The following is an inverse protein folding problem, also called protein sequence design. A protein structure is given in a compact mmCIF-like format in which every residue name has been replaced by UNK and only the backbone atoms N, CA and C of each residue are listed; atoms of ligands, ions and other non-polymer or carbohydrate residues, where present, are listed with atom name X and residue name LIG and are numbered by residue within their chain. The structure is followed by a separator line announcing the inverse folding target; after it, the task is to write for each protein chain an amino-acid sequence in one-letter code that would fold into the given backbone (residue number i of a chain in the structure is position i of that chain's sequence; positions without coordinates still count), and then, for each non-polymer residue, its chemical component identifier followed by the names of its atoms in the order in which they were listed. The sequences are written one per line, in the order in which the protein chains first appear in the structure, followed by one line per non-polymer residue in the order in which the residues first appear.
data_IF_011340856968
#
_entry.id   IF_011340856968
#
_cell.length_a   1.000
_cell.length_b   1.000
_cell.length_c   1.000
_cell.angle_alpha   90.00
_cell.angle_beta   90.00
_cell.angle_gamma   90.00
#
_symmetry.space_group_name_H-M   'P 1'
#
loop_
_entity.id
_entity.type
_entity.pdbx_description
1 polymer ?
#
# COMPACT_ATOMS: atom_id res chain seq x y z
N UNK A 1 -12.76 21.66 0.46
CA UNK A 1 -12.77 20.18 1.70
C UNK A 1 -13.36 18.93 0.85
N UNK A 2 -14.16 18.93 -0.36
CA UNK A 2 -13.77 17.25 -1.26
C UNK A 2 -12.83 17.13 -1.72
N UNK A 3 -11.95 17.90 -2.40
CA UNK A 3 -10.61 17.71 -2.96
C UNK A 3 -9.61 17.25 -1.61
N UNK A 4 -9.69 18.07 -0.23
CA UNK A 4 -8.99 17.11 0.49
C UNK A 4 -9.40 16.02 1.87
N UNK A 5 -10.50 15.81 1.28
CA UNK A 5 -11.30 14.41 1.61
C UNK A 5 -10.26 13.42 0.65
N UNK A 6 -10.31 13.48 -0.69
CA UNK A 6 -9.79 12.51 -1.41
C UNK A 6 -8.24 12.38 -1.28
N UNK A 7 -7.45 13.81 -1.21
CA UNK A 7 -6.54 13.35 -0.42
C UNK A 7 -6.02 12.56 1.05
N UNK A 8 -6.90 13.11 1.57
CA UNK A 8 -6.87 12.04 2.95
C UNK A 8 -6.88 10.30 2.50
N UNK A 9 -7.77 10.35 2.02
CA UNK A 9 -8.28 8.68 1.58
C UNK A 9 -6.88 8.34 1.24
N UNK A 10 -6.36 8.81 0.36
CA UNK A 10 -5.20 7.91 -0.79
C UNK A 10 -3.98 8.30 0.52
N UNK A 11 -3.90 9.32 1.44
CA UNK A 11 -2.85 8.88 2.47
C UNK A 11 -3.13 8.08 3.28
N UNK A 12 -3.92 7.63 3.56
CA UNK A 12 -4.47 6.67 4.49
C UNK A 12 -4.02 5.35 3.25
N UNK A 13 -3.99 5.55 2.02
CA UNK A 13 -3.94 4.10 1.58
C UNK A 13 -2.51 3.76 1.77
N UNK A 14 -1.58 4.88 1.72
CA UNK A 14 0.00 4.71 1.45
C UNK A 14 0.63 4.56 3.03
N UNK A 15 -0.20 5.15 4.02
CA UNK A 15 0.62 4.49 5.95
C UNK A 15 -0.07 3.38 5.91
N UNK A 16 -1.23 2.55 4.85
CA UNK A 16 -1.26 1.07 4.98
C UNK A 16 -0.24 0.66 4.16
N UNK A 17 0.76 1.04 3.13
CA UNK A 17 1.72 0.23 2.60
C UNK A 17 3.14 0.58 3.47
N UNK A 18 3.30 1.74 4.34
CA UNK A 18 4.20 1.72 5.46
C UNK A 18 4.23 0.73 6.60
N UNK A 19 2.97 0.27 6.91
CA UNK A 19 2.81 -0.94 8.18
C UNK A 19 3.17 -2.07 7.40
N UNK A 20 2.91 -2.54 5.93
CA UNK A 20 3.83 -3.59 5.28
C UNK A 20 4.66 -3.78 5.46
N UNK A 21 5.70 -2.28 4.85
CA UNK A 21 7.34 -2.38 4.60
C UNK A 21 7.71 -2.54 6.03
N UNK A 22 7.31 -1.85 6.94
CA UNK A 22 7.63 -1.89 8.93
C UNK A 22 7.76 -3.48 9.01
N UNK A 23 6.78 -4.31 8.88
CA UNK A 23 6.44 -5.84 9.29
C UNK A 23 7.54 -6.24 8.06
N UNK A 24 7.66 -6.25 7.02
CA UNK A 24 8.52 -7.22 6.39
C UNK A 24 9.78 -6.66 6.87
N UNK A 25 10.35 -5.25 6.93
CA UNK A 25 11.40 -5.05 7.46
C UNK A 25 12.01 -5.97 8.96
N UNK A 26 10.78 -6.06 9.53
CA UNK A 26 10.68 -6.18 10.83
C UNK A 26 11.19 -8.09 11.42
N UNK A 27 9.78 -8.48 10.18
CA UNK A 27 10.21 -10.08 9.73
C UNK A 27 11.95 -10.44 9.48
N UNK A 28 12.13 -9.82 8.40
CA UNK A 28 13.40 -10.11 7.89
C UNK A 28 14.71 -9.89 8.95
N UNK A 29 14.71 -8.44 9.91
CA UNK A 29 15.67 -8.63 11.01
C UNK A 29 15.66 -9.39 11.88
N UNK A 30 14.65 -9.91 12.33
CA UNK A 30 14.14 -10.59 13.23
C UNK A 30 15.37 -11.29 13.66
N UNK A 31 15.91 -11.84 14.57
CA UNK A 31 16.94 -12.66 14.24
C UNK A 31 16.27 -14.33 15.09
N UNK A 32 15.26 -15.13 14.31
CA UNK A 32 15.17 -16.07 14.34
C UNK A 32 14.55 -16.52 15.70
N UNK A 33 14.03 -15.74 16.89
CA UNK A 33 12.89 -15.57 17.50
C UNK A 33 11.60 -14.96 16.91
N UNK A 34 11.07 -16.16 16.40
CA UNK A 34 10.03 -15.87 16.30
C UNK A 34 8.69 -15.71 17.16
N UNK A 35 8.54 -15.85 18.59
CA UNK A 35 8.18 -15.36 19.50
C UNK A 35 8.28 -14.04 19.54
N UNK A 36 8.99 -13.46 19.19
CA UNK A 36 8.98 -11.79 19.35
C UNK A 36 8.26 -11.41 17.63
N UNK A 37 8.03 -12.01 17.05
CA UNK A 37 7.23 -11.74 15.63
C UNK A 37 6.04 -12.23 16.01
N UNK A 38 5.80 -13.68 16.79
CA UNK A 38 4.77 -14.12 17.06
C UNK A 38 3.99 -13.09 18.29
N UNK A 39 4.64 -12.35 19.38
CA UNK A 39 4.35 -11.17 20.44
C UNK A 39 3.30 -10.37 19.07
N UNK A 40 3.52 -9.84 18.21
CA UNK A 40 3.15 -8.79 17.56
C UNK A 40 2.00 -9.48 16.31
N UNK A 41 1.93 -10.81 16.46
CA UNK A 41 0.62 -10.97 15.65
C UNK A 41 -0.44 -10.75 15.69
N UNK A 42 -0.65 -10.37 16.93
CA UNK A 42 -2.43 -9.11 17.26
C UNK A 42 -2.00 -8.36 16.10
N UNK A 43 -1.45 -8.09 15.05
CA UNK A 43 -1.62 -6.80 13.92
C UNK A 43 -1.57 -8.20 12.70
N UNK A 44 -1.59 -9.23 12.72
CA UNK A 44 -1.58 -10.04 11.81
C UNK A 44 -2.97 -9.69 11.14
N UNK A 45 -4.01 -9.44 11.78
CA UNK A 45 -5.90 -8.78 11.13
C UNK A 45 -5.37 -7.52 10.20
N UNK A 46 -4.56 -7.07 10.57
CA UNK A 46 -4.33 -5.75 9.93
C UNK A 46 -3.49 -6.05 8.80
N UNK A 47 -2.55 -6.52 8.66
CA UNK A 47 -1.84 -7.24 7.60
C UNK A 47 -3.03 -7.77 6.49
N UNK A 48 -3.59 -8.76 7.27
CA UNK A 48 -4.19 -9.70 6.47
C UNK A 48 -5.50 -8.93 5.43
N UNK A 49 -6.09 -7.59 6.34
CA UNK A 49 -6.99 -6.80 5.70
C UNK A 49 -6.12 -6.26 4.65
N UNK A 50 -5.03 -5.49 4.81
CA UNK A 50 -4.16 -4.96 3.78
C UNK A 50 -3.54 -5.44 2.44
N UNK A 51 -3.86 -7.38 2.51
CA UNK A 51 -3.14 -8.27 1.54
C UNK A 51 -5.01 -8.50 0.70
N UNK A 52 -6.01 -8.50 1.54
CA UNK A 52 -7.34 -9.05 0.82
C UNK A 52 -8.10 -7.64 0.56
N UNK A 53 -7.34 -6.14 0.27
CA UNK A 53 -8.20 -5.08 0.11
C UNK A 53 -7.67 -4.79 -1.20
N UNK A 54 -8.34 -5.26 -2.41
CA UNK A 54 -8.03 -5.04 -3.74
C UNK A 54 -7.22 -4.17 -4.53
N UNK A 55 -7.03 -2.97 -4.31
CA UNK A 55 -6.11 -2.04 -4.78
C UNK A 55 -4.20 -2.70 -4.23
N UNK A 56 -4.20 -3.34 -3.34
CA UNK A 56 -2.86 -3.73 -2.95
C UNK A 56 -2.92 -5.14 -3.49
N UNK A 57 -3.89 -5.98 -3.69
CA UNK A 57 -3.62 -6.82 -4.36
C UNK A 57 -3.43 -6.73 -6.22
N UNK A 58 -3.43 -5.73 -6.65
CA UNK A 58 -3.14 -5.10 -7.87
C UNK A 58 -1.60 -4.95 -7.65
N UNK A 59 -1.39 -4.19 -6.80
CA UNK A 59 0.04 -3.23 -6.85
C UNK A 59 0.83 -4.52 -6.54
N UNK A 60 0.76 -5.13 -5.41
CA UNK A 60 1.50 -6.47 -5.51
C UNK A 60 1.85 -7.42 -6.67
N UNK A 61 0.48 -7.72 -7.57
CA UNK A 61 0.80 -8.01 -8.89
C UNK A 61 1.79 -7.25 -9.62
N UNK A 62 1.89 -6.35 -10.09
CA UNK A 62 2.18 -5.21 -10.77
C UNK A 62 3.87 -4.63 -10.13
N UNK A 63 4.15 -4.82 -9.00
CA UNK A 63 5.27 -4.50 -8.46
C UNK A 63 6.13 -5.68 -8.32
N UNK A 64 5.50 -6.61 -7.36
CA UNK A 64 6.05 -8.11 -7.09
C UNK A 64 5.79 -9.31 -7.37
N UNK A 65 4.86 -8.86 -8.85
CA UNK A 65 4.09 -10.39 -9.97
C UNK A 65 3.47 -11.31 -9.02
N UNK A 66 3.32 -10.70 -7.89
CA UNK A 66 2.28 -12.06 -7.10
C UNK A 66 0.82 -11.87 -7.68
N UNK A 67 0.44 -12.97 -8.09
CA UNK A 67 -0.88 -13.53 -8.39
C UNK A 67 -1.54 -13.42 -7.11
N UNK A 68 -3.19 -13.87 -7.72
CA UNK A 68 -4.22 -13.74 -6.67
C UNK A 68 -4.43 -14.79 -5.48
N UNK A 69 -3.67 -15.95 -6.12
CA UNK A 69 -3.43 -17.82 -5.57
C UNK A 69 -1.91 -17.07 -4.53
N UNK A 70 -1.33 -16.38 -4.70
CA UNK A 70 0.29 -16.14 -3.61
C UNK A 70 -0.64 -15.25 -2.89
N UNK A 71 -0.89 -14.29 -2.95
CA UNK A 71 -1.90 -13.32 -2.19
C UNK A 71 -2.35 -14.24 -1.06
N UNK A 72 -3.92 -14.99 -1.64
CA UNK A 72 -4.16 -16.32 -0.85
C UNK A 72 -3.56 -17.05 0.35
N UNK A 73 -2.36 -17.79 -0.38
CA UNK A 73 -1.45 -18.07 0.17
C UNK A 73 -1.06 -18.01 1.35
N UNK A 74 -0.35 -16.30 0.97
CA UNK A 74 0.25 -15.57 2.21
C UNK A 74 -1.10 -15.53 3.17
N UNK A 75 -2.38 -15.19 3.73
CA UNK A 75 -3.29 -15.20 4.05
C UNK A 75 -3.72 -16.15 5.00
N UNK A 76 -3.69 -17.44 4.13
CA UNK A 76 -3.66 -18.79 5.10
C UNK A 76 -2.01 -19.05 5.55
N UNK A 77 -1.33 -18.70 5.34
CA UNK A 77 0.04 -18.66 6.29
C UNK A 77 0.05 -17.95 7.02
N UNK A 78 -0.36 -16.88 7.09
CA UNK A 78 -0.65 -16.09 8.40
C UNK A 78 -1.93 -16.48 9.32
N UNK A 79 -2.67 -17.18 8.83
CA UNK A 79 -3.89 -17.50 9.75
C UNK A 79 -3.11 -18.29 10.57
N UNK A 80 -2.38 -19.49 9.91
CA UNK A 80 -1.58 -20.70 10.44
C UNK A 80 -0.74 -20.20 11.74
N UNK A 81 -0.05 -19.02 11.30
CA UNK A 81 0.68 -18.86 12.44
C UNK A 81 0.06 -18.59 13.81
N UNK A 82 -1.27 -18.67 14.21
CA UNK A 82 -2.00 -18.10 15.06
C UNK A 82 -2.23 -19.84 15.74
N UNK A 83 -1.63 -20.75 14.77
CA UNK A 83 -1.58 -22.22 15.63
C UNK A 83 -0.32 -22.82 15.62
N UNK A 84 -0.08 -24.25 15.22
CA UNK A 84 1.68 -24.38 14.91
C UNK A 84 2.40 -24.16 13.87
N UNK A 85 3.14 -23.42 13.66
CA UNK A 85 4.01 -22.90 12.64
C UNK A 85 4.70 -23.86 12.12
N UNK A 86 4.44 -24.29 11.21
CA UNK A 86 5.30 -25.72 10.33
C UNK A 86 6.67 -24.50 9.52
N UNK A 87 7.69 -25.20 9.69
CA UNK A 87 9.01 -24.59 8.74
C UNK A 87 9.03 -24.56 7.60
N UNK A 88 8.00 -24.88 6.96
CA UNK A 88 8.01 -24.37 5.22
C UNK A 88 7.14 -22.94 5.39
N UNK A 89 6.50 -23.12 5.97
CA UNK A 89 5.52 -21.53 6.04
C UNK A 89 5.99 -20.32 6.37
N UNK A 90 7.09 -20.63 7.32
CA UNK A 90 8.21 -19.79 8.34
C UNK A 90 8.77 -19.40 6.53
N UNK A 91 9.70 -20.21 5.84
CA UNK A 91 10.33 -19.83 4.90
C UNK A 91 9.85 -19.46 3.86
N UNK A 92 8.54 -19.72 2.96
CA UNK A 92 7.91 -18.98 2.47
C UNK A 92 7.33 -17.52 2.41
N UNK A 93 6.70 -17.43 3.88
CA UNK A 93 6.76 -15.90 4.49
C UNK A 93 7.73 -15.05 4.57
N UNK A 94 9.10 -15.56 5.04
CA UNK A 94 10.67 -14.54 4.80
C UNK A 94 10.93 -14.41 3.27
N UNK A 95 10.69 -15.53 2.48
CA UNK A 95 10.73 -15.18 1.16
C UNK A 95 10.15 -13.85 0.55
N UNK A 96 8.57 -13.92 1.03
CA UNK A 96 7.52 -12.94 0.17
C UNK A 96 8.27 -11.68 1.47
N UNK A 97 8.55 -11.41 2.65
CA UNK A 97 9.06 -10.47 3.23
C UNK A 97 10.25 -9.85 2.93
N UNK A 98 10.96 -10.77 2.59
CA UNK A 98 12.13 -10.03 2.18
C UNK A 98 12.22 -8.99 0.46
N UNK A 99 11.00 -10.05 -0.38
CA UNK A 99 10.62 -9.07 -1.35
C UNK A 99 9.70 -7.80 -0.78
N UNK A 100 9.17 -8.41 0.10
CA UNK A 100 8.60 -6.73 0.41
C UNK A 100 9.64 -5.87 0.85
N UNK A 101 10.32 -5.81 1.80
CA UNK A 101 11.73 -5.45 2.27
C UNK A 101 12.49 -4.96 1.05
N UNK A 102 12.32 -5.16 0.00
CA UNK A 102 13.47 -4.91 -1.34
C UNK A 102 12.87 -3.83 -1.91
N UNK A 103 11.83 -3.91 -2.35
CA UNK A 103 10.60 -3.31 -3.27
C UNK A 103 10.12 -2.25 -2.82
N UNK A 104 9.13 -2.50 -1.54
CA UNK A 104 8.64 -1.11 -1.22
C UNK A 104 9.10 -0.09 -0.81
N UNK A 105 10.36 0.16 -0.52
CA UNK A 105 11.07 1.27 -0.61
C UNK A 105 11.29 1.93 -1.48
N UNK A 106 11.13 1.36 -3.23
CA UNK A 106 10.96 2.36 -4.12
C UNK A 106 9.90 2.69 -4.03
N UNK A 107 8.70 2.43 -3.16
CA UNK A 107 7.11 3.48 -3.65
C UNK A 107 7.39 4.56 -2.92
N UNK A 108 7.66 5.45 -3.70
CA UNK A 108 7.42 6.87 -2.85
C UNK A 108 6.25 7.12 -2.64
N UNK A 109 6.08 7.39 -0.77
CA UNK A 109 4.50 7.26 -0.63
C UNK A 109 3.71 8.54 -0.68
N UNK A 110 4.57 9.57 -0.29
CA UNK A 110 4.60 10.84 -0.48
C UNK A 110 4.61 11.79 -1.90
N UNK A 111 3.39 11.40 -2.27
CA UNK A 111 3.27 12.17 -3.77
C UNK A 111 2.21 13.09 -4.27
N UNK A 112 1.70 13.31 -3.46
CA UNK A 112 0.61 14.03 -3.71
C UNK A 112 1.16 15.47 -3.33
N UNK A 113 0.39 16.61 -4.28
CA UNK A 113 0.72 17.71 -4.10
C UNK A 113 -0.45 18.63 -4.23
N UNK A 114 -0.90 19.51 -3.78
CA UNK A 114 -1.73 20.19 -3.44
C UNK A 114 -1.22 21.80 -4.31
N UNK A 115 -1.89 22.11 -5.57
CA UNK A 115 -1.53 23.10 -6.02
C UNK A 115 -3.30 23.85 -5.74
N UNK A 116 -2.62 25.67 -6.00
CA UNK A 116 -3.95 26.63 -5.57
C UNK A 116 -4.35 26.76 -7.34
N UNK A 117 -3.98 26.54 -8.42
CA UNK A 117 -4.59 26.90 -9.34
C UNK A 117 -3.86 25.77 -10.91
N UNK A 118 -4.43 25.53 -11.76
CA UNK A 118 -4.17 24.93 -12.67
C UNK A 118 -2.98 25.57 -13.72
N UNK A 119 -2.76 26.36 -13.48
CA UNK A 119 -1.40 27.07 -14.26
C UNK A 119 -0.50 27.13 -13.41
N UNK A 120 -0.32 26.68 -12.03
CA UNK A 120 0.61 26.11 -10.84
C UNK A 120 0.65 24.70 -11.40
N UNK A 121 -0.29 23.74 -11.50
CA UNK A 121 -0.35 22.60 -11.62
C UNK A 121 0.61 22.25 -13.14
N UNK A 122 0.37 22.99 -14.18
CA UNK A 122 0.90 22.94 -15.46
C UNK A 122 2.56 23.08 -15.17
N UNK A 123 2.96 24.30 -14.57
CA UNK A 123 4.03 24.49 -14.40
C UNK A 123 5.04 23.61 -13.51
N UNK A 124 4.06 23.34 -12.35
CA UNK A 124 4.93 21.93 -12.25
C UNK A 124 4.92 20.71 -11.93
N UNK A 125 4.01 20.27 -13.29
CA UNK A 125 3.90 19.16 -14.30
C UNK A 125 5.19 18.92 -14.88
N UNK A 126 5.81 20.11 -15.25
CA UNK A 126 6.58 20.37 -16.44
C UNK A 126 8.02 20.28 -15.52
N UNK A 127 7.93 20.81 -14.15
CA UNK A 127 9.33 20.97 -13.91
C UNK A 127 9.48 19.27 -13.28
N UNK A 128 8.50 18.30 -12.76
CA UNK A 128 8.79 17.17 -12.83
C UNK A 128 9.02 15.97 -13.66
N UNK A 129 8.63 16.71 -15.02
CA UNK A 129 8.45 16.02 -15.91
C UNK A 129 10.32 15.50 -16.59
N UNK A 130 10.98 17.04 -16.25
CA UNK A 130 12.48 16.82 -16.80
C UNK A 130 12.86 15.57 -16.33
N UNK A 131 12.51 15.29 -14.45
CA UNK A 131 13.25 14.01 -14.27
C UNK A 131 12.39 13.18 -14.27
N UNK A 132 11.37 13.12 -14.69
CA UNK A 132 10.33 11.60 -15.22
C UNK A 132 10.01 11.31 -13.42
N UNK A 133 9.52 12.39 -12.94
CA UNK A 133 8.68 12.26 -11.73
C UNK A 133 6.98 12.32 -11.91
N UNK A 134 6.83 13.03 -13.15
CA UNK A 134 5.11 13.02 -13.47
C UNK A 134 4.60 11.56 -13.88
N UNK A 135 3.23 11.69 -12.85
CA UNK A 135 2.28 9.87 -12.82
C UNK A 135 1.47 11.12 -13.99
N UNK A 136 0.89 12.19 -13.10
CA UNK A 136 -0.71 12.71 -13.41
C UNK A 136 -0.88 14.00 -12.50
N UNK A 137 -1.48 14.72 -13.35
CA UNK A 137 -1.87 15.87 -12.95
C UNK A 137 -3.73 16.10 -12.86
N UNK A 138 -4.14 15.90 -11.57
CA UNK A 138 -5.49 15.98 -11.70
C UNK A 138 -5.91 17.53 -11.44
N UNK A 139 -7.43 18.05 -11.73
CA UNK A 139 -7.94 18.97 -12.07
C UNK A 139 -9.41 18.98 -11.15
N UNK A 140 -9.86 18.95 -10.56
CA UNK A 140 -11.22 19.31 -9.57
C UNK A 140 -12.01 20.20 -10.38
N UNK A 141 -12.82 19.99 -11.19
CA UNK A 141 -14.18 20.92 -11.72
C UNK A 141 -15.22 20.46 -10.72
N UNK A 142 -16.27 21.53 -10.75
CA UNK A 142 -17.33 21.75 -9.73
C UNK A 142 -17.22 21.33 -8.19
N UNK A 143 -16.54 21.55 -7.73
CA UNK A 143 -16.66 21.29 -6.59
C UNK A 143 -17.47 21.93 -5.69
N UNK A 144 -18.61 22.79 -6.01
CA UNK A 144 -19.16 23.87 -5.53
C UNK A 144 -20.80 23.78 -5.84
N UNK A 145 -21.03 22.61 -6.92
CA UNK A 145 -22.21 22.16 -7.02
C UNK A 145 -23.15 20.98 -5.96
N UNK A 146 -23.92 21.78 -5.38
CA UNK A 146 -24.75 21.05 -4.16
C UNK A 146 -25.64 20.14 -5.14
N UNK A 147 -25.42 19.14 -5.65
CA UNK A 147 -25.47 18.04 -6.34
C UNK A 147 -25.86 16.45 -5.18
N UNK A 148 -27.02 16.45 -4.68
CA UNK A 148 -26.63 15.20 -3.61
C UNK A 148 -26.66 13.76 -4.42
N UNK A 149 -26.41 13.95 -5.96
CA UNK A 149 -26.09 12.63 -7.19
C UNK A 149 -25.17 12.88 -7.24
N UNK A 150 -23.68 13.42 -6.98
CA UNK A 150 -22.88 13.07 -7.28
C UNK A 150 -22.20 11.22 -6.85
N UNK A 151 -22.43 10.79 -7.54
CA UNK A 151 -22.09 9.26 -7.80
C UNK A 151 -20.95 9.35 -7.71
N UNK A 152 -20.38 8.94 -6.63
CA UNK A 152 -18.35 8.81 -6.85
C UNK A 152 -18.73 7.57 -8.08
N UNK A 153 -17.85 8.19 -9.08
CA UNK A 153 -17.22 7.20 -10.28
C UNK A 153 -16.60 6.05 -9.37
N UNK A 154 -17.57 4.97 -8.84
CA UNK A 154 -16.93 3.61 -8.18
C UNK A 154 -16.26 2.85 -9.80
N UNK A 155 -15.28 2.10 -9.72
CA UNK A 155 -14.93 0.88 -10.69
C UNK A 155 -16.15 -0.04 -11.30
#
# INVERSE_FOLDING_TARGET
PVSNAIIAKVNKTFEELDKIHQFAKSWVNSPLNLTAVLGDLKNTNNIKKVFANQFFQELFTNIVGMNTFDIKSIISMLDNLNGEPNVDVLKNIEVIMKQFSDYLPCIELNRFEALQSESELVERAKELHRNRLVIAGIVFTNLNSSNPNANFLTP
#
